data_IF_951753477432
#
_entry.id   IF_951753477432
#
_cell.length_a   1.000
_cell.length_b   1.000
_cell.length_c   1.000
_cell.angle_alpha   90.00
_cell.angle_beta   90.00
_cell.angle_gamma   90.00
#
_symmetry.space_group_name_H-M   'P 1'
#
loop_
_entity.id
_entity.type
_entity.pdbx_description
1 polymer ?
#
# COMPACT_ATOMS: atom_id res chain seq x y z
N UNK A 1 -5.33 -12.76 18.95
CA UNK A 1 -5.86 -12.66 17.70
C UNK A 1 -6.63 -13.76 17.59
N UNK A 2 -8.03 -14.06 17.28
CA UNK A 2 -8.41 -15.49 16.81
C UNK A 2 -8.26 -16.09 15.48
N UNK A 3 -8.07 -17.21 15.10
CA UNK A 3 -7.25 -17.41 13.90
C UNK A 3 -7.97 -16.95 12.70
N UNK A 4 -9.42 -16.85 12.49
CA UNK A 4 -10.12 -16.42 11.81
C UNK A 4 -9.54 -15.08 11.39
N UNK A 5 -9.83 -13.94 12.26
CA UNK A 5 -9.34 -12.85 11.83
C UNK A 5 -7.92 -12.34 11.78
N UNK A 6 -6.59 -13.33 11.81
CA UNK A 6 -5.27 -13.41 11.38
C UNK A 6 -5.29 -13.67 10.12
N UNK A 7 -6.24 -14.66 9.69
CA UNK A 7 -6.15 -14.97 8.75
C UNK A 7 -6.76 -13.72 7.56
N UNK A 8 -7.72 -13.04 8.09
CA UNK A 8 -8.55 -12.19 7.46
C UNK A 8 -7.90 -10.72 6.94
N UNK A 9 -6.58 -10.39 8.30
CA UNK A 9 -5.79 -9.61 8.23
C UNK A 9 -4.59 -10.15 7.04
N UNK A 10 -4.34 -11.28 6.87
CA UNK A 10 -3.12 -12.14 6.47
C UNK A 10 -3.41 -11.91 5.13
N UNK A 11 -4.51 -12.23 4.18
CA UNK A 11 -5.37 -11.87 3.41
C UNK A 11 -5.66 -10.52 2.76
N UNK A 12 -5.49 -9.71 3.41
CA UNK A 12 -5.95 -8.20 3.30
C UNK A 12 -4.47 -7.94 3.13
N UNK A 13 -3.27 -8.15 3.71
CA UNK A 13 -2.22 -7.70 3.38
C UNK A 13 -1.21 -8.54 1.99
N UNK A 14 -1.61 -9.41 2.11
CA UNK A 14 -1.18 -10.33 0.67
C UNK A 14 -2.06 -9.47 -0.75
N UNK A 15 -3.18 -9.53 -0.52
CA UNK A 15 -3.33 -8.75 -1.59
C UNK A 15 -2.65 -7.37 -2.16
N UNK A 16 -3.08 -6.29 -0.76
CA UNK A 16 -2.14 -5.68 -1.05
C UNK A 16 -0.87 -5.34 -1.60
N UNK A 17 0.25 -6.08 -1.33
CA UNK A 17 1.94 -6.45 -1.71
C UNK A 17 1.20 -7.33 -3.06
N UNK A 18 0.26 -7.74 -3.87
CA UNK A 18 0.26 -7.85 -5.04
C UNK A 18 -0.70 -6.54 -5.88
N UNK A 19 -0.90 -5.56 -5.08
CA UNK A 19 -1.67 -4.37 -5.87
C UNK A 19 -0.33 -3.56 -5.81
N UNK A 20 0.69 -3.26 -5.44
CA UNK A 20 1.86 -3.06 -5.16
C UNK A 20 2.96 -3.27 -5.90
N UNK A 21 2.78 -4.79 -6.08
CA UNK A 21 3.63 -5.10 -7.25
C UNK A 21 3.27 -5.03 -8.69
N UNK A 22 2.14 -4.90 -8.67
CA UNK A 22 1.56 -4.49 -9.93
C UNK A 22 1.45 -3.22 -10.92
N UNK A 23 1.69 -2.28 -9.36
CA UNK A 23 1.60 -0.78 -9.92
C UNK A 23 3.30 -0.24 -10.08
N UNK A 24 4.08 -1.38 -9.29
CA UNK A 24 5.50 -0.67 -9.26
C UNK A 24 6.22 -1.34 -10.60
N UNK A 25 5.69 -2.20 -10.93
CA UNK A 25 5.98 -2.65 -12.36
C UNK A 25 5.61 -2.06 -13.17
N UNK A 26 4.29 -1.43 -13.13
CA UNK A 26 4.02 -0.34 -14.27
C UNK A 26 4.65 0.87 -14.47
N UNK A 27 4.74 1.36 -13.14
CA UNK A 27 5.87 2.43 -12.69
C UNK A 27 7.35 2.45 -13.67
N UNK A 28 8.13 0.73 -13.59
CA UNK A 28 8.91 0.91 -13.91
C UNK A 28 9.07 0.67 -15.88
N UNK A 29 8.05 -0.11 -16.09
CA UNK A 29 7.42 0.28 -17.41
C UNK A 29 7.25 1.52 -18.22
N UNK A 30 6.72 2.54 -17.43
CA UNK A 30 6.46 4.26 -17.64
C UNK A 30 7.64 4.73 -17.44
N UNK A 31 8.80 4.64 -16.88
CA UNK A 31 9.91 5.44 -16.23
C UNK A 31 10.73 5.44 -17.18
N UNK A 32 10.85 6.78 -17.39
CA UNK A 32 11.89 7.25 -18.69
C UNK A 32 13.24 7.55 -18.41
N UNK A 33 13.48 7.34 -16.87
CA UNK A 33 15.00 7.88 -16.60
C UNK A 33 15.03 6.21 -16.45
N UNK A 34 16.65 6.09 -16.20
CA UNK A 34 16.91 4.38 -15.98
C UNK A 34 16.91 4.59 -14.78
N UNK A 35 17.67 5.26 -14.18
CA UNK A 35 18.18 4.85 -12.52
C UNK A 35 16.34 5.01 -11.75
N UNK A 36 15.45 5.45 -12.12
CA UNK A 36 14.29 5.58 -11.47
C UNK A 36 13.61 3.99 -12.27
N UNK A 37 13.94 3.43 -13.50
CA UNK A 37 13.32 2.69 -13.96
C UNK A 37 14.47 1.05 -13.21
N UNK A 38 15.57 1.21 -12.65
CA UNK A 38 15.87 0.35 -11.52
C UNK A 38 15.38 0.06 -10.18
N UNK A 39 14.92 1.07 -9.78
CA UNK A 39 14.29 1.72 -8.27
C UNK A 39 12.72 1.01 -8.61
N UNK A 40 11.91 1.35 -9.73
CA UNK A 40 11.14 0.58 -9.36
C UNK A 40 10.71 -1.00 -9.59
N UNK A 41 11.74 -1.03 -10.56
CA UNK A 41 12.28 -3.06 -10.59
C UNK A 41 12.75 -3.36 -9.28
N UNK A 42 13.30 -2.96 -8.35
CA UNK A 42 13.71 -3.55 -6.72
C UNK A 42 12.40 -3.20 -6.39
N UNK A 43 11.88 -2.11 -6.07
CA UNK A 43 10.53 -2.43 -5.25
C UNK A 43 9.46 -3.57 -5.88
N UNK A 44 9.12 -3.65 -7.35
CA UNK A 44 8.78 -4.53 -7.65
C UNK A 44 8.72 -6.00 -7.47
N UNK A 45 10.49 -6.48 -7.41
CA UNK A 45 11.20 -7.51 -6.80
C UNK A 45 10.73 -7.42 -5.30
N UNK A 46 10.50 -6.39 -4.47
CA UNK A 46 10.59 -6.71 -3.15
C UNK A 46 9.07 -6.84 -2.89
N UNK A 47 8.03 -6.33 -3.42
CA UNK A 47 5.98 -6.88 -2.82
C UNK A 47 6.16 -7.94 -3.42
N UNK A 48 6.65 -8.59 -4.86
CA UNK A 48 6.05 -9.72 -4.88
C UNK A 48 7.02 -10.58 -4.29
N UNK A 49 8.09 -11.15 -3.46
CA UNK A 49 8.38 -11.30 -2.43
C UNK A 49 7.60 -11.55 -0.60
N UNK A 50 7.23 -10.29 -0.55
CA UNK A 50 6.73 -10.65 0.44
C UNK A 50 5.12 -10.63 -0.10
N UNK A 51 4.71 -10.69 -1.38
CA UNK A 51 2.66 -10.90 -1.73
C UNK A 51 3.18 -12.79 -0.98
N UNK A 52 4.17 -13.37 -1.67
CA UNK A 52 4.91 -15.23 -1.82
C UNK A 52 4.91 -15.53 -0.15
N UNK A 53 5.66 -14.40 0.42
CA UNK A 53 5.62 -14.50 1.85
C UNK A 53 4.56 -14.90 2.86
N UNK A 54 3.42 -14.08 2.47
CA UNK A 54 2.14 -13.86 3.04
C UNK A 54 1.27 -15.14 2.76
N UNK A 55 1.53 -15.49 1.30
CA UNK A 55 0.33 -16.62 0.93
C UNK A 55 1.16 -17.99 1.40
N UNK A 56 2.47 -18.32 1.51
CA UNK A 56 3.53 -19.27 2.68
C UNK A 56 2.51 -19.59 3.65
N UNK A 57 2.81 -18.25 4.48
CA UNK A 57 2.43 -18.22 5.82
C UNK A 57 0.46 -18.64 6.16
N UNK A 58 0.05 -17.88 5.28
CA UNK A 58 -1.77 -18.61 5.32
C UNK A 58 -1.88 -20.02 4.93
N UNK A 59 -0.66 -20.27 4.14
CA UNK A 59 -1.03 -21.74 3.76
C UNK A 59 -0.88 -22.87 4.70
N UNK A 60 0.51 -21.94 5.74
CA UNK A 60 0.64 -22.47 6.76
C UNK A 60 0.30 -22.54 8.22
N UNK A 61 -0.98 -21.53 8.01
CA UNK A 61 -2.03 -21.70 8.98
C UNK A 61 -3.48 -22.52 8.43
N UNK A 62 -3.24 -23.86 7.26
CA UNK A 62 -4.12 -24.18 6.58
C UNK A 62 -5.14 -23.69 5.96
N UNK A 63 -4.86 -22.22 5.23
CA UNK A 63 -6.38 -21.28 4.85
C UNK A 63 -5.81 -21.29 3.26
N UNK A 64 -6.83 -21.38 2.98
CA UNK A 64 -6.80 -20.83 1.19
C UNK A 64 -6.92 -18.88 0.92
N UNK A 65 -5.32 -19.21 0.35
CA UNK A 65 -5.09 -17.61 -0.21
C UNK A 65 -5.89 -17.21 -0.62
N UNK A 66 -6.10 -17.43 -1.77
CA UNK A 66 -7.41 -17.17 -2.98
C UNK A 66 -8.52 -16.61 -1.99
N UNK A 67 -8.84 -17.27 -1.64
CA UNK A 67 -10.41 -17.61 -0.67
C UNK A 67 -9.88 -16.37 1.04
N UNK A 68 -9.01 -16.02 1.50
CA UNK A 68 -8.72 -15.05 2.61
C UNK A 68 -8.71 -13.77 1.85
N UNK A 69 -7.98 -13.48 0.78
CA UNK A 69 -7.36 -12.41 -0.40
C UNK A 69 -8.90 -11.56 -0.55
N UNK A 70 -9.66 -12.78 -1.04
CA UNK A 70 -11.09 -12.56 -2.20
C UNK A 70 -11.89 -11.63 -1.43
N UNK A 71 -12.75 -11.49 -0.21
CA UNK A 71 -13.03 -10.35 0.49
C UNK A 71 -12.23 -8.93 0.73
N UNK A 72 -10.93 -8.89 -0.05
CA UNK A 72 -10.59 -7.33 -0.04
C UNK A 72 -10.22 -6.67 -1.62
N UNK A 73 -10.60 -7.73 -2.65
CA UNK A 73 -10.20 -7.33 -3.79
C UNK A 73 -10.75 -6.07 -4.44
N UNK A 74 -11.67 -6.08 -4.05
CA UNK A 74 -12.85 -4.72 -4.58
C UNK A 74 -12.45 -3.61 -3.56
N UNK A 75 -12.28 -3.46 -2.76
CA UNK A 75 -11.51 -2.21 -1.47
C UNK A 75 -10.16 -1.97 -1.89
N UNK A 76 -9.13 -2.83 -2.17
CA UNK A 76 -8.15 -2.68 -2.47
C UNK A 76 -7.80 -2.12 -3.76
N UNK A 77 -8.13 -3.02 -4.67
CA UNK A 77 -8.67 -2.09 -6.12
C UNK A 77 -9.22 -0.79 -6.30
N UNK A 78 -9.86 -0.62 -5.68
CA UNK A 78 -11.10 0.66 -5.95
C UNK A 78 -9.33 2.10 -4.73
N UNK A 79 -8.83 1.41 -3.76
CA UNK A 79 -7.63 2.25 -3.19
C UNK A 79 -6.36 2.62 -3.91
N UNK A 80 -6.03 1.41 -4.76
CA UNK A 80 -4.47 1.31 -5.39
C UNK A 80 -5.33 2.67 -7.23
N UNK A 81 -6.27 2.14 -7.46
CA UNK A 81 -7.01 2.73 -8.28
C UNK A 81 -7.42 4.41 -8.06
N UNK A 82 -6.77 4.86 -7.23
CA UNK A 82 -6.76 6.23 -6.94
C UNK A 82 -6.27 7.11 -8.47
N UNK A 83 -6.48 8.10 -9.10
CA UNK A 83 -6.47 8.53 -9.90
C UNK A 83 -6.31 10.37 -9.16
N UNK A 84 -4.47 10.32 -9.51
CA UNK A 84 -4.20 11.96 -8.83
C UNK A 84 -4.43 12.98 -9.94
N UNK A 85 -5.28 12.40 -11.34
CA UNK A 85 -5.43 13.58 -12.63
C UNK A 85 -4.08 13.90 -12.99
N UNK A 86 -3.54 13.18 -13.17
CA UNK A 86 -2.00 13.37 -13.55
C UNK A 86 -1.04 14.58 -12.96
N UNK A 87 -1.71 15.13 -11.98
CA UNK A 87 -0.71 15.54 -10.76
C UNK A 87 0.01 14.51 -9.84
N UNK A 88 1.50 14.79 -10.02
CA UNK A 88 2.53 13.97 -9.39
C UNK A 88 2.73 14.44 -8.24
N UNK A 89 2.66 15.33 -7.64
CA UNK A 89 2.50 16.16 -6.01
C UNK A 89 1.24 15.28 -5.21
N UNK A 90 0.51 15.30 -5.82
CA UNK A 90 -1.06 14.56 -5.06
C UNK A 90 -0.65 12.58 -5.32
N UNK A 91 0.27 12.35 -6.32
CA UNK A 91 0.60 11.29 -6.78
C UNK A 91 1.66 10.66 -5.59
N UNK A 92 2.57 11.38 -5.35
CA UNK A 92 4.05 11.39 -4.34
C UNK A 92 3.17 11.43 -3.50
N UNK A 93 2.23 12.21 -2.93
CA UNK A 93 1.81 12.20 -1.18
C UNK A 93 0.87 11.21 -0.97
N UNK A 94 0.17 10.80 -2.00
CA UNK A 94 -0.52 9.36 -1.87
C UNK A 94 0.43 8.15 -1.52
N UNK A 95 1.04 7.87 -2.69
CA UNK A 95 2.23 6.98 -2.47
C UNK A 95 2.56 7.06 -0.62
N UNK A 96 3.76 8.00 -0.50
CA UNK A 96 3.97 8.30 1.02
C UNK A 96 2.98 8.03 1.96
N UNK A 97 1.82 8.35 2.10
CA UNK A 97 0.86 8.09 2.66
C UNK A 97 0.60 6.51 2.59
N UNK A 98 0.53 6.00 1.56
CA UNK A 98 0.49 4.29 1.44
C UNK A 98 1.54 3.88 2.53
N UNK A 99 2.88 4.03 2.05
CA UNK A 99 3.80 3.23 2.70
C UNK A 99 4.00 3.61 4.03
N UNK A 100 3.10 4.80 4.58
CA UNK A 100 3.35 5.05 6.36
C UNK A 100 2.15 4.57 6.98
N UNK A 101 0.93 4.27 6.34
CA UNK A 101 -0.10 3.44 6.46
C UNK A 101 0.12 2.21 6.65
N UNK A 102 1.03 0.97 5.70
CA UNK A 102 1.29 -0.34 5.19
C UNK A 102 2.21 -0.64 6.19
N UNK A 103 3.63 0.46 6.75
CA UNK A 103 4.65 0.31 7.67
C UNK A 103 3.68 0.22 9.35
N UNK A 104 2.91 1.34 9.53
CA UNK A 104 2.12 0.69 10.81
C UNK A 104 1.42 -0.18 10.88
N UNK A 105 0.64 -0.62 10.11
CA UNK A 105 -0.02 -1.68 9.93
C UNK A 105 0.99 -3.30 9.87
N UNK A 106 2.06 -3.05 9.61
CA UNK A 106 3.05 -4.23 9.70
C UNK A 106 3.83 -4.22 11.14
N UNK A 107 3.81 -3.08 11.55
CA UNK A 107 4.57 -3.04 12.67
C UNK A 107 3.34 -3.33 14.13
N UNK A 108 1.90 -2.78 13.89
CA UNK A 108 1.10 -3.30 14.63
C UNK A 108 1.26 -5.24 14.68
N UNK A 109 0.96 -5.58 13.31
CA UNK A 109 1.32 -7.01 13.06
C UNK A 109 1.71 -7.55 13.62
N UNK A 110 3.05 -7.87 13.60
CA UNK A 110 4.27 -8.26 14.25
C UNK A 110 3.97 -8.49 15.90
N UNK A 111 3.10 -7.76 16.60
CA UNK A 111 2.87 -8.00 17.89
C UNK A 111 1.89 -8.68 18.23
N UNK A 112 1.19 -9.30 17.40
CA UNK A 112 -0.02 -9.75 17.49
C UNK A 112 -0.30 -11.23 16.82
N UNK A 113 0.90 -11.77 16.06
CA UNK A 113 1.09 -12.90 15.60
C UNK A 113 1.95 -13.86 15.87
N UNK A 114 2.30 -15.40 15.67
CA UNK A 114 3.46 -16.11 16.13
C UNK A 114 4.50 -16.08 15.60
N UNK A 115 5.54 -16.35 16.41
CA UNK A 115 6.95 -15.74 16.16
C UNK A 115 7.44 -15.87 14.60
N UNK A 116 7.27 -16.92 13.75
CA UNK A 116 7.88 -17.09 12.51
C UNK A 116 7.11 -16.34 12.13
N UNK A 117 5.83 -16.06 11.95
CA UNK A 117 4.69 -15.08 11.20
C UNK A 117 5.76 -13.38 11.25
N UNK A 118 5.78 -12.66 12.44
CA UNK A 118 6.87 -12.26 13.19
C UNK A 118 8.33 -11.90 12.43
N UNK A 119 8.97 -13.15 12.26
CA UNK A 119 10.87 -12.40 11.68
C UNK A 119 10.04 -12.79 10.70
N UNK A 120 9.44 -12.89 10.01
CA UNK A 120 9.02 -12.64 7.88
C UNK A 120 8.31 -11.18 8.09
N UNK A 121 7.59 -10.79 9.05
CA UNK A 121 7.60 -9.43 9.13
C UNK A 121 8.29 -8.42 9.15
N UNK A 122 9.23 -8.71 10.04
CA UNK A 122 10.58 -8.30 10.03
C UNK A 122 11.28 -7.68 8.92
N UNK A 123 11.44 -9.01 7.57
CA UNK A 123 12.20 -8.77 6.93
C UNK A 123 11.10 -7.80 5.49
N UNK A 124 10.16 -8.08 5.85
CA UNK A 124 9.30 -7.00 5.17
C UNK A 124 9.55 -5.92 5.57
N UNK A 125 9.43 -5.08 6.99
CA UNK A 125 9.31 -3.70 7.03
C UNK A 125 11.10 -3.63 6.98
N UNK A 126 11.86 -4.17 6.80
CA UNK A 126 13.34 -4.11 6.20
C UNK A 126 13.73 -3.26 5.03
N UNK A 127 12.53 -4.08 3.78
CA UNK A 127 12.71 -3.73 2.65
C UNK A 127 11.59 -2.23 2.67
N UNK A 128 10.67 -2.51 3.20
CA UNK A 128 9.38 -1.04 3.10
C UNK A 128 10.23 0.25 3.89
N UNK A 129 11.36 0.39 4.53
CA UNK A 129 12.10 1.63 5.25
C UNK A 129 12.96 1.96 4.01
N UNK A 130 13.19 1.31 3.15
CA UNK A 130 13.82 2.24 1.89
C UNK A 130 12.22 2.42 0.73
N UNK A 131 11.60 2.06 0.74
CA UNK A 131 10.35 2.61 0.10
C UNK A 131 9.79 3.86 0.73
N UNK A 132 9.68 3.68 2.28
CA UNK A 132 9.15 5.00 2.47
C UNK A 132 10.07 6.24 2.36
N UNK A 133 11.42 5.80 2.50
CA UNK A 133 12.60 6.61 2.19
C UNK A 133 12.54 7.61 0.57
N UNK A 134 12.11 6.81 0.07
CA UNK A 134 12.00 7.34 -1.18
C UNK A 134 10.56 8.13 -1.55
N UNK A 135 10.03 7.40 -0.96
CA UNK A 135 8.52 8.68 -1.44
C UNK A 135 9.01 10.02 -0.27
N UNK A 136 9.36 9.97 0.79
CA UNK A 136 10.04 10.75 1.37
C UNK A 136 10.48 11.90 0.21
N UNK A 137 11.70 11.52 0.27
CA UNK A 137 12.40 12.13 -0.70
C UNK A 137 12.12 12.73 -1.88
N UNK A 138 11.34 11.76 -2.57
CA UNK A 138 10.63 12.51 -3.54
C UNK A 138 9.12 13.47 -3.48
N UNK A 139 8.59 13.16 -2.37
CA UNK A 139 7.67 14.97 -2.17
C UNK A 139 8.44 15.78 -1.31
N UNK A 140 9.34 15.63 -1.10
CA UNK A 140 10.00 16.53 -0.92
C UNK A 140 10.57 17.79 -2.02
N UNK A 141 11.66 16.85 -2.84
CA UNK A 141 11.92 17.33 -3.90
C UNK A 141 10.47 18.14 -4.47
N UNK A 142 9.65 17.55 -5.04
CA UNK A 142 8.32 17.97 -5.83
C UNK A 142 8.07 19.69 -4.74
N UNK A 143 8.36 19.22 -3.31
CA UNK A 143 7.52 20.96 -2.63
C UNK A 143 8.45 21.33 -2.94
N UNK A 144 9.67 21.49 -2.87
CA UNK A 144 10.88 22.23 -3.01
C UNK A 144 10.74 23.13 -4.47
N UNK A 145 10.65 22.36 -5.45
CA UNK A 145 10.23 22.56 -7.03
C UNK A 145 8.74 23.37 -7.08
N UNK A 146 7.83 23.31 -6.35
CA UNK A 146 6.67 24.17 -6.83
C UNK A 146 6.02 24.85 -5.34
N UNK A 147 5.76 26.03 -5.91
CA UNK A 147 5.63 27.07 -5.25
C UNK A 147 4.19 27.11 -4.28
N UNK A 148 3.62 26.35 -4.65
CA UNK A 148 2.00 25.93 -4.55
C UNK A 148 2.05 24.48 -3.91
N UNK A 149 3.30 23.72 -4.24
CA UNK A 149 3.17 22.36 -3.85
C UNK A 149 2.49 21.84 -2.63
N UNK A 150 2.48 22.74 -1.50
CA UNK A 150 2.11 22.31 -0.58
C UNK A 150 0.24 22.42 -0.14
N UNK A 151 0.41 23.51 -1.25
CA UNK A 151 -1.32 23.05 -1.48
C UNK A 151 -1.99 22.16 -2.12
N UNK A 152 -1.65 21.63 -2.94
CA UNK A 152 -1.57 20.58 -3.66
C UNK A 152 -1.68 19.11 -2.99
N UNK A 153 -0.40 18.99 -2.07
CA UNK A 153 -0.13 17.83 -1.55
C UNK A 153 -1.42 17.39 -0.48
N UNK A 154 -1.81 19.17 0.27
CA UNK A 154 -3.29 18.92 1.31
C UNK A 154 -4.21 18.79 0.70
N UNK A 155 -4.52 19.28 -0.54
CA UNK A 155 -5.74 18.77 -1.29
C UNK A 155 -5.66 16.95 -1.57
N UNK A 156 -4.23 16.83 -2.14
CA UNK A 156 -4.14 15.05 -2.56
C UNK A 156 -4.31 14.40 -1.32
N UNK A 157 -3.77 14.33 -0.12
CA UNK A 157 -4.01 14.39 1.22
C UNK A 157 -5.44 13.87 1.60
N UNK A 158 -6.10 14.15 1.45
CA UNK A 158 -7.37 14.57 1.84
C UNK A 158 -8.23 13.54 0.84
N UNK A 159 -8.19 13.97 -0.56
CA UNK A 159 -8.73 13.15 -1.63
C UNK A 159 -8.40 11.89 -1.33
N UNK A 160 -7.47 11.43 -0.97
CA UNK A 160 -6.93 9.55 -0.18
C UNK A 160 -7.20 9.48 1.02
N UNK A 161 -7.51 9.91 2.10
CA UNK A 161 -8.51 9.72 2.72
C UNK A 161 -9.61 9.70 2.79
N UNK A 162 -10.16 10.32 2.29
CA UNK A 162 -11.67 10.20 1.66
C UNK A 162 -12.09 9.04 0.62
N UNK A 163 -10.96 8.76 -0.16
CA UNK A 163 -10.71 7.36 -0.62
C UNK A 163 -11.17 6.17 -0.19
N UNK A 164 -10.07 6.27 1.04
CA UNK A 164 -9.37 4.74 1.89
C UNK A 164 -11.26 4.85 2.89
N UNK A 165 -11.34 5.81 3.08
CA UNK A 165 -12.96 6.09 3.60
C UNK A 165 -13.73 4.89 3.19
N UNK A 166 -13.89 5.36 1.60
CA UNK A 166 -15.02 4.67 0.90
C UNK A 166 -14.48 3.76 0.54
N UNK A 167 -13.61 3.21 0.66
CA UNK A 167 -13.13 1.78 0.30
C UNK A 167 -13.31 0.88 1.48
N UNK A 168 -13.41 1.19 2.57
CA UNK A 168 -13.75 0.39 4.01
C UNK A 168 -14.90 -0.64 4.10
N UNK A 169 -14.56 -1.90 4.03
CA UNK A 169 -16.01 -2.88 4.04
C UNK A 169 -17.17 -1.98 4.97
N UNK A 170 -18.25 -2.43 3.95
CA UNK A 170 -19.51 -1.43 5.23
C UNK A 170 -19.70 -0.18 5.04
N UNK A 171 -18.73 0.96 4.26
CA UNK A 171 -19.02 1.76 4.16
C UNK A 171 -20.55 2.14 2.87
N UNK A 172 -22.12 2.42 3.56
CA UNK A 172 -22.82 2.60 2.92
C UNK A 172 -23.02 3.81 2.28
N UNK A 173 -23.93 4.16 1.01
CA UNK A 173 -24.28 5.46 0.47
C UNK A 173 -23.98 6.62 0.88
N UNK A 174 -24.40 7.18 2.24
CA UNK A 174 -24.56 7.85 3.20
C UNK A 174 -23.08 8.10 2.97
N UNK A 175 -22.05 7.59 3.74
CA UNK A 175 -20.57 7.67 4.10
C UNK A 175 -20.16 8.34 3.02
N UNK A 176 -19.92 7.29 1.50
CA UNK A 176 -19.70 7.72 0.29
C UNK A 176 -20.18 9.44 -0.31
N UNK A 177 -21.59 9.61 0.07
CA UNK A 177 -21.66 10.60 -0.46
C UNK A 177 -20.86 12.21 1.01
N UNK A 178 -20.48 11.62 2.15
CA UNK A 178 -20.17 12.66 2.79
C UNK A 178 -18.75 12.97 2.18
N UNK A 179 -18.09 11.84 2.03
CA UNK A 179 -16.32 12.17 1.69
C UNK A 179 -16.08 12.78 0.12
N UNK A 180 -17.31 13.17 -0.52
CA UNK A 180 -16.98 13.43 -1.94
C UNK A 180 -17.60 15.03 -2.14
N UNK A 181 -18.43 15.54 -0.87
CA UNK A 181 -18.65 17.13 -0.19
C UNK A 181 -16.88 17.53 0.66
#
# INVERSE_FOLDING_TARGET
>A
MSRTALIQVLGAVAYGEHKAHEEARANAARATDTDQQRAWRVIAAEELRHYKGFVRRLRALDADPERAMRPYRASLDRFHGFDSDGDEIVESVCSLLGEGIASDLLVWLRTVVDTDTAAFIDTVIADEVNHEGRAIDQVRRLLHAHSDGKHRAARGAARMLGMMLASAPGSGPAFVAFARV
#
